data_IF_714882839187
#
_entry.id   IF_714882839187
#
_cell.length_a   1.000
_cell.length_b   1.000
_cell.length_c   1.000
_cell.angle_alpha   90.00
_cell.angle_beta   90.00
_cell.angle_gamma   90.00
#
_symmetry.space_group_name_H-M   'P 1'
#
loop_
_entity.id
_entity.type
_entity.pdbx_description
1 polymer ?
#
# COMPACT_ATOMS: atom_id res chain seq x y z
N UNK A 1 65.18 -71.56 12.38
CA UNK A 1 66.11 -70.77 11.72
C UNK A 1 65.88 -69.50 10.55
N UNK A 2 66.32 -68.16 11.65
CA UNK A 2 66.43 -67.37 11.57
C UNK A 2 67.18 -66.52 12.19
N UNK A 3 68.84 -66.45 12.24
CA UNK A 3 69.67 -66.07 12.93
C UNK A 3 69.59 -64.11 12.74
N UNK A 4 69.79 -63.32 13.91
CA UNK A 4 70.25 -62.39 14.28
C UNK A 4 71.18 -61.85 13.56
N UNK A 5 70.85 -60.76 13.83
CA UNK A 5 72.21 -59.52 13.44
C UNK A 5 72.24 -58.29 14.01
N UNK A 6 72.85 -58.22 15.18
CA UNK A 6 73.55 -56.59 15.87
C UNK A 6 72.45 -55.53 15.82
N UNK A 7 72.50 -55.00 17.09
CA UNK A 7 73.50 -54.44 18.15
C UNK A 7 73.97 -53.41 17.22
N UNK A 8 74.09 -51.98 18.25
CA UNK A 8 73.90 -51.75 19.50
C UNK A 8 74.56 -50.07 20.04
N UNK A 9 73.40 -48.96 20.00
CA UNK A 9 74.62 -48.10 20.96
C UNK A 9 73.31 -46.81 21.78
N UNK A 10 74.13 -47.42 22.85
CA UNK A 10 73.09 -46.32 24.02
C UNK A 10 73.30 -45.17 23.66
N UNK A 11 72.68 -44.18 24.19
CA UNK A 11 72.86 -43.25 25.19
C UNK A 11 71.95 -42.80 25.97
N UNK A 12 71.74 -43.08 27.43
CA UNK A 12 71.08 -42.73 28.60
C UNK A 12 70.88 -41.21 28.73
N UNK A 13 70.29 -40.65 29.92
CA UNK A 13 69.95 -39.53 30.47
C UNK A 13 69.08 -38.65 30.29
N UNK A 14 67.57 -38.64 30.69
CA UNK A 14 67.37 -37.70 31.58
C UNK A 14 67.26 -36.21 31.41
N UNK A 15 66.29 -35.32 31.08
CA UNK A 15 65.00 -34.44 31.88
C UNK A 15 64.22 -33.74 31.49
N UNK A 16 63.75 -34.19 32.13
CA UNK A 16 62.10 -33.18 33.03
C UNK A 16 62.62 -31.59 32.82
N UNK A 17 61.77 -30.85 32.70
CA UNK A 17 61.09 -30.04 33.42
C UNK A 17 60.65 -29.28 32.04
N UNK A 18 58.70 -28.87 32.40
CA UNK A 18 57.83 -28.10 32.58
C UNK A 18 58.50 -26.40 31.57
N UNK A 19 57.94 -26.11 30.42
CA UNK A 19 57.19 -24.92 29.71
C UNK A 19 56.56 -24.68 28.86
N UNK A 20 55.66 -24.38 28.97
CA UNK A 20 54.60 -23.71 27.65
C UNK A 20 55.41 -23.56 26.38
N UNK A 21 54.39 -23.97 25.35
CA UNK A 21 53.65 -22.98 24.76
C UNK A 21 52.61 -24.06 23.83
N UNK A 22 51.40 -23.47 23.99
CA UNK A 22 50.03 -23.56 23.31
C UNK A 22 50.30 -22.97 21.84
N UNK A 23 50.44 -23.81 20.88
CA UNK A 23 50.02 -23.06 20.04
C UNK A 23 49.35 -24.10 19.38
N UNK A 24 47.43 -24.06 19.39
CA UNK A 24 46.35 -23.70 18.21
C UNK A 24 46.80 -22.90 17.50
N UNK A 25 46.33 -23.28 16.42
CA UNK A 25 46.42 -22.76 14.71
C UNK A 25 45.87 -23.29 13.70
N UNK A 26 44.71 -23.89 13.68
CA UNK A 26 43.74 -24.36 12.99
C UNK A 26 42.98 -23.21 13.23
N UNK A 27 41.97 -22.99 11.72
CA UNK A 27 41.42 -22.48 11.82
C UNK A 27 41.37 -21.06 11.06
N UNK A 28 41.70 -20.71 9.73
CA UNK A 28 41.16 -20.03 8.97
C UNK A 28 40.17 -19.41 9.14
N UNK A 29 39.50 -18.75 9.60
CA UNK A 29 37.83 -18.67 9.81
C UNK A 29 37.77 -18.00 8.14
N UNK A 30 37.31 -17.95 7.92
CA UNK A 30 36.40 -17.70 6.74
C UNK A 30 35.55 -16.32 6.46
N UNK A 31 36.70 -15.23 6.19
CA UNK A 31 36.69 -13.75 6.22
C UNK A 31 34.90 -13.44 5.21
N UNK A 32 33.90 -13.68 6.08
CA UNK A 32 32.49 -13.52 5.11
C UNK A 32 32.52 -11.97 4.70
N UNK A 33 32.39 -11.93 3.69
CA UNK A 33 32.48 -10.79 2.80
C UNK A 33 30.99 -10.60 3.02
N UNK A 34 30.44 -10.19 3.79
CA UNK A 34 29.06 -9.30 4.21
C UNK A 34 28.99 -8.23 3.36
N UNK A 35 28.20 -8.34 2.00
CA UNK A 35 28.26 -7.44 1.21
C UNK A 35 27.54 -6.17 1.91
N UNK A 36 28.45 -5.45 2.05
CA UNK A 36 27.61 -4.11 2.77
C UNK A 36 26.87 -3.22 1.57
N UNK A 37 25.26 -3.64 1.96
CA UNK A 37 24.34 -3.24 1.00
C UNK A 37 24.28 -1.85 1.31
N UNK A 38 25.29 -1.10 0.18
CA UNK A 38 25.03 0.29 -0.37
C UNK A 38 23.86 0.86 0.24
N UNK A 39 24.01 1.60 1.12
CA UNK A 39 22.17 2.46 1.06
C UNK A 39 21.53 3.68 0.36
N UNK A 40 21.88 3.26 -1.12
CA UNK A 40 21.41 4.12 -2.00
C UNK A 40 20.43 4.76 -1.82
N UNK A 41 19.94 5.86 -1.58
CA UNK A 41 18.91 5.83 -0.85
C UNK A 41 17.85 6.96 -2.51
N UNK A 42 17.78 5.73 -3.20
CA UNK A 42 17.38 5.89 -4.71
C UNK A 42 15.54 5.46 -4.51
N UNK A 43 14.75 5.87 -4.77
CA UNK A 43 13.01 5.02 -4.95
C UNK A 43 13.05 4.61 -6.12
N UNK A 44 13.03 3.16 -6.39
CA UNK A 44 12.82 2.31 -7.30
C UNK A 44 11.04 2.34 -7.87
N UNK A 45 10.81 1.97 -9.11
CA UNK A 45 9.53 1.83 -9.10
C UNK A 45 9.28 -0.05 -8.81
N UNK A 46 8.13 -0.16 -8.52
CA UNK A 46 7.73 -1.64 -8.85
C UNK A 46 7.76 -1.95 -10.33
N UNK A 47 8.12 -3.52 -10.13
CA UNK A 47 7.94 -4.10 -11.91
C UNK A 47 6.54 -4.53 -12.48
N UNK A 48 5.95 -4.74 -11.03
CA UNK A 48 4.20 -5.24 -11.45
C UNK A 48 3.17 -4.13 -11.17
N UNK A 49 3.06 -3.46 -10.14
CA UNK A 49 2.28 -2.61 -9.97
C UNK A 49 2.97 -1.15 -9.99
N UNK A 50 4.42 -0.47 -10.16
CA UNK A 50 4.64 1.05 -10.68
C UNK A 50 4.71 1.92 -9.50
N UNK A 51 4.27 1.25 -7.95
CA UNK A 51 4.32 1.69 -7.03
C UNK A 51 6.06 2.12 -6.73
N UNK A 52 6.30 2.84 -5.94
CA UNK A 52 7.66 3.66 -5.06
C UNK A 52 7.90 2.13 -3.98
N UNK A 53 9.24 2.04 -4.14
CA UNK A 53 9.77 0.42 -3.74
C UNK A 53 11.19 1.75 -2.45
N UNK A 54 10.73 1.53 -1.53
CA UNK A 54 11.47 2.26 -0.58
C UNK A 54 12.82 1.39 0.06
N UNK A 55 14.16 1.49 0.57
CA UNK A 55 15.31 1.28 1.00
C UNK A 55 14.59 0.07 2.17
N UNK A 56 14.82 -1.04 2.28
CA UNK A 56 14.28 -2.13 3.20
C UNK A 56 13.14 -2.92 2.74
N UNK A 57 12.66 -2.46 2.00
CA UNK A 57 10.93 -3.19 1.09
C UNK A 57 11.60 -3.80 0.22
N UNK A 58 10.65 -4.62 0.10
CA UNK A 58 9.90 -5.68 -0.83
C UNK A 58 10.94 -6.85 -1.07
N UNK A 59 11.02 -7.08 -2.89
CA UNK A 59 12.32 -8.11 -3.02
C UNK A 59 12.49 -7.74 -4.27
N UNK A 60 14.08 -8.11 -4.37
CA UNK A 60 14.44 -8.22 -5.89
C UNK A 60 14.49 -9.46 -6.24
N UNK A 61 14.36 -9.64 -7.17
CA UNK A 61 14.58 -10.96 -8.45
C UNK A 61 15.15 -10.82 -9.40
N UNK A 62 16.23 -11.13 -9.36
CA UNK A 62 17.14 -11.38 -10.84
C UNK A 62 17.16 -12.70 -11.68
N UNK A 63 17.02 -12.30 -12.97
CA UNK A 63 16.98 -13.36 -13.98
C UNK A 63 18.34 -13.26 -14.33
N UNK A 64 18.31 -14.52 -14.90
CA UNK A 64 20.05 -15.18 -15.81
C UNK A 64 20.15 -14.04 -16.66
N UNK A 65 19.47 -13.06 -17.77
CA UNK A 65 19.29 -12.30 -18.57
C UNK A 65 20.48 -10.70 -17.54
N UNK A 66 20.54 -11.28 -16.28
CA UNK A 66 20.92 -9.96 -15.90
C UNK A 66 19.86 -8.72 -15.52
N UNK A 67 19.04 -9.17 -15.92
CA UNK A 67 17.41 -8.08 -15.93
C UNK A 67 17.04 -8.09 -14.05
N UNK A 68 17.41 -6.91 -13.42
CA UNK A 68 16.32 -6.64 -12.53
C UNK A 68 15.07 -6.85 -11.78
N UNK A 69 14.41 -7.37 -11.65
CA UNK A 69 12.94 -6.86 -11.39
C UNK A 69 12.47 -6.75 -10.32
N UNK A 70 12.50 -5.39 -9.40
CA UNK A 70 12.24 -4.89 -8.18
C UNK A 70 10.58 -4.95 -7.64
N UNK A 71 10.61 -5.63 -6.42
CA UNK A 71 8.90 -5.93 -6.16
C UNK A 71 8.56 -5.10 -4.61
N UNK A 72 7.58 -4.49 -4.51
CA UNK A 72 7.09 -3.59 -3.45
C UNK A 72 6.93 -4.75 -2.33
N UNK A 73 5.76 -5.81 -2.44
CA UNK A 73 5.22 -6.38 -2.09
C UNK A 73 5.05 -8.15 -2.63
N UNK A 74 4.73 -9.10 -1.58
CA UNK A 74 4.79 -10.37 -1.71
C UNK A 74 3.47 -10.50 -2.66
N UNK A 75 2.50 -9.59 -2.96
CA UNK A 75 1.39 -9.66 -3.60
C UNK A 75 1.92 -9.95 -5.40
N UNK A 76 2.72 -9.10 -5.55
CA UNK A 76 3.66 -8.40 -7.00
C UNK A 76 4.40 -10.02 -7.24
N UNK A 77 5.23 -9.75 -6.52
CA UNK A 77 5.97 -11.10 -6.48
C UNK A 77 5.36 -12.54 -6.59
N UNK A 78 4.60 -12.83 -6.08
CA UNK A 78 3.77 -14.51 -6.23
C UNK A 78 2.77 -14.18 -7.59
N UNK A 79 2.22 -12.48 -7.43
CA UNK A 79 1.88 -12.72 -9.20
C UNK A 79 2.67 -12.76 -10.38
N UNK A 80 3.62 -12.12 -9.93
CA UNK A 80 4.68 -12.08 -11.26
C UNK A 80 4.69 -13.96 -11.03
N UNK A 81 5.55 -14.39 -10.26
CA UNK A 81 5.94 -16.27 -10.31
C UNK A 81 4.56 -16.72 -11.30
N UNK A 82 3.29 -16.59 -10.39
CA UNK A 82 2.68 -16.93 -11.49
C UNK A 82 2.33 -16.52 -13.23
N UNK A 83 3.47 -15.66 -13.70
CA UNK A 83 3.29 -15.27 -14.96
C UNK A 83 1.84 -14.48 -14.99
N UNK A 84 1.46 -13.63 -14.46
CA UNK A 84 0.59 -12.99 -14.85
C UNK A 84 0.76 -11.62 -15.57
N UNK A 85 -0.02 -11.02 -16.88
CA UNK A 85 0.38 -9.81 -17.20
C UNK A 85 -0.01 -8.86 -16.23
N UNK A 86 0.79 -7.54 -16.19
CA UNK A 86 0.15 -6.24 -15.17
C UNK A 86 -0.86 -5.81 -16.04
N UNK A 87 -0.70 -5.85 -17.37
CA UNK A 87 -1.49 -4.85 -18.29
C UNK A 87 -2.85 -5.71 -18.28
N UNK A 88 -3.56 -6.55 -18.34
CA UNK A 88 -4.70 -7.21 -17.69
C UNK A 88 -4.87 -7.10 -16.25
N UNK A 89 -3.90 -6.60 -15.42
CA UNK A 89 -4.50 -6.99 -14.21
C UNK A 89 -4.96 -5.52 -13.05
N UNK A 90 -6.52 -5.23 -13.56
CA UNK A 90 -6.64 -4.49 -12.85
C UNK A 90 -6.45 -3.12 -12.06
N UNK A 91 -5.57 -3.76 -11.23
CA UNK A 91 -5.42 -2.42 -10.11
C UNK A 91 -3.95 -2.16 -10.36
N UNK A 92 -3.05 -2.25 -10.92
CA UNK A 92 -2.54 -1.83 -11.54
C UNK A 92 -1.75 -0.81 -12.30
N UNK A 93 -1.31 0.21 -12.27
CA UNK A 93 -1.04 1.18 -13.23
C UNK A 93 -0.51 0.89 -14.03
N UNK A 94 -0.20 0.24 -14.98
CA UNK A 94 -0.04 -0.17 -15.88
C UNK A 94 -1.78 -0.66 -16.96
N UNK A 95 -2.23 -1.40 -16.18
CA UNK A 95 -3.64 -1.90 -16.82
C UNK A 95 -3.85 -0.14 -17.00
N UNK A 96 -3.90 0.83 -16.04
CA UNK A 96 -4.75 1.87 -15.96
C UNK A 96 -4.46 3.13 -16.90
N UNK A 97 -3.00 2.79 -17.20
CA UNK A 97 -2.87 3.66 -18.11
C UNK A 97 -3.22 3.00 -19.68
N UNK A 98 -3.21 1.79 -20.06
CA UNK A 98 -3.24 0.98 -21.10
C UNK A 98 -4.74 1.41 -21.45
N UNK A 99 -5.54 1.39 -20.29
CA UNK A 99 -6.96 1.62 -20.61
C UNK A 99 -7.33 2.86 -20.52
N UNK A 100 -6.67 4.11 -20.90
CA UNK A 100 -6.87 5.44 -20.24
C UNK A 100 -7.96 5.71 -19.12
N UNK A 101 -7.77 5.46 -18.19
CA UNK A 101 -8.24 5.68 -17.05
C UNK A 101 -7.41 6.75 -16.22
N UNK A 102 -5.87 6.41 -16.52
CA UNK A 102 -4.91 7.63 -15.67
C UNK A 102 -4.31 8.52 -17.56
N UNK A 103 -4.64 10.03 -16.84
CA UNK A 103 -3.14 10.35 -18.27
C UNK A 103 -2.06 9.71 -18.64
N UNK A 104 -1.72 9.50 -19.46
CA UNK A 104 -0.48 8.65 -20.39
C UNK A 104 0.77 9.45 -20.85
N UNK A 105 -0.24 10.70 -21.57
CA UNK A 105 0.66 11.23 -22.26
C UNK A 105 0.74 13.05 -21.59
N UNK A 106 1.69 13.21 -21.61
CA UNK A 106 1.77 15.03 -21.02
C UNK A 106 3.22 15.35 -21.05
N UNK A 107 3.40 16.91 -21.22
CA UNK A 107 4.85 17.40 -20.65
C UNK A 107 5.80 17.01 -19.34
N UNK A 108 4.60 17.43 -18.48
CA UNK A 108 5.31 16.92 -16.87
C UNK A 108 6.11 15.78 -16.67
N UNK A 109 5.69 14.42 -17.35
CA UNK A 109 6.18 13.35 -17.09
C UNK A 109 7.60 13.21 -17.89
N UNK A 110 8.12 14.52 -18.59
CA UNK A 110 9.05 14.27 -19.47
C UNK A 110 10.43 14.99 -18.66
N UNK A 111 10.11 15.31 -17.53
CA UNK A 111 11.19 15.95 -15.98
C UNK A 111 11.43 14.82 -15.49
N UNK A 112 10.40 13.50 -15.38
CA UNK A 112 11.07 11.96 -14.37
C UNK A 112 12.04 11.49 -14.88
N UNK A 113 12.74 11.95 -15.99
CA UNK A 113 13.85 10.73 -16.91
C UNK A 113 15.08 10.41 -16.38
N UNK A 114 15.59 9.56 -16.54
CA UNK A 114 16.86 8.98 -16.11
C UNK A 114 17.76 9.86 -16.65
N UNK A 115 18.77 10.07 -15.60
CA UNK A 115 19.94 11.42 -16.15
C UNK A 115 21.28 10.31 -16.26
N UNK A 116 21.63 9.46 -17.65
CA UNK A 116 23.04 8.67 -17.70
C UNK A 116 24.22 9.75 -17.67
N UNK A 117 24.05 10.71 -18.16
CA UNK A 117 25.08 11.86 -17.93
C UNK A 117 24.83 12.87 -16.50
N UNK A 118 25.98 12.81 -15.66
CA UNK A 118 26.38 13.21 -14.21
C UNK A 118 26.67 15.28 -14.69
N UNK A 119 25.56 16.28 -14.44
CA UNK A 119 26.42 17.52 -14.31
C UNK A 119 27.39 18.02 -13.13
N UNK A 120 28.04 19.12 -13.49
CA UNK A 120 28.40 19.29 -12.18
C UNK A 120 28.09 20.21 -11.33
N UNK A 121 27.64 20.03 -9.84
CA UNK A 121 27.40 20.59 -8.81
C UNK A 121 27.41 22.40 -8.64
N UNK A 122 25.91 22.70 -9.17
CA UNK A 122 25.85 23.98 -9.55
C UNK A 122 24.84 24.76 -8.17
N UNK A 123 25.13 25.23 -7.11
CA UNK A 123 24.05 25.70 -6.21
C UNK A 123 22.86 26.31 -7.04
N UNK A 124 23.40 27.57 -7.50
CA UNK A 124 22.06 28.36 -7.85
C UNK A 124 21.09 27.13 -9.30
N UNK A 125 21.87 26.24 -9.91
CA UNK A 125 20.73 25.27 -10.53
C UNK A 125 19.98 24.33 -9.64
N UNK A 126 20.79 24.05 -8.52
CA UNK A 126 19.75 23.15 -7.75
C UNK A 126 18.57 23.64 -6.73
N UNK A 127 18.90 25.05 -6.39
CA UNK A 127 17.96 26.10 -6.10
C UNK A 127 17.10 26.23 -6.63
N UNK A 128 17.01 26.56 -8.38
CA UNK A 128 16.10 26.58 -9.18
C UNK A 128 15.46 25.23 -9.66
N UNK A 129 15.79 24.18 -9.41
CA UNK A 129 15.37 22.64 -9.64
C UNK A 129 14.70 22.51 -8.85
N UNK A 130 14.73 22.45 -7.73
CA UNK A 130 14.07 22.26 -6.57
C UNK A 130 12.39 22.96 -6.41
N UNK A 131 12.87 24.62 -6.69
CA UNK A 131 11.62 25.30 -6.94
C UNK A 131 10.94 24.60 -8.13
N UNK A 132 11.42 24.62 -8.97
CA UNK A 132 10.34 23.98 -10.26
C UNK A 132 10.08 22.78 -10.47
N UNK A 133 10.49 21.63 -9.51
CA UNK A 133 10.03 20.36 -9.21
C UNK A 133 8.58 20.69 -8.64
N UNK A 134 8.43 21.71 -7.38
CA UNK A 134 7.32 21.90 -6.85
C UNK A 134 6.04 22.31 -7.40
N UNK A 135 6.97 23.11 -8.59
CA UNK A 135 5.33 23.57 -9.25
C UNK A 135 5.23 23.09 -10.71
N UNK A 136 5.92 21.86 -10.96
CA UNK A 136 5.50 20.63 -11.73
C UNK A 136 4.80 19.75 -11.25
N UNK A 137 5.07 19.44 -9.77
CA UNK A 137 4.01 18.47 -9.09
C UNK A 137 2.84 19.12 -9.00
N UNK A 138 2.73 20.46 -8.69
CA UNK A 138 0.93 21.10 -8.53
C UNK A 138 0.56 21.03 -10.11
N UNK A 139 1.33 21.25 -11.49
CA UNK A 139 0.14 20.97 -12.80
C UNK A 139 0.04 19.58 -12.76
N UNK A 140 1.19 18.74 -12.54
CA UNK A 140 0.77 17.65 -12.91
C UNK A 140 -0.50 16.93 -12.23
N UNK A 141 -0.71 16.95 -10.93
CA UNK A 141 -2.00 16.72 -9.91
C UNK A 141 -2.88 17.45 -10.32
N UNK A 142 -3.12 18.86 -10.80
CA UNK A 142 -3.91 19.29 -11.64
C UNK A 142 -4.28 18.85 -12.96
N UNK A 143 -3.69 18.55 -13.78
CA UNK A 143 -3.85 17.81 -14.98
C UNK A 143 -4.35 16.55 -14.78
N UNK A 144 -4.28 15.46 -13.91
CA UNK A 144 -4.58 14.43 -13.66
C UNK A 144 -6.10 14.33 -12.81
N UNK A 145 -6.20 15.14 -11.79
CA UNK A 145 -7.30 15.53 -11.32
C UNK A 145 -8.78 15.94 -12.77
N UNK A 146 -8.50 16.73 -13.37
CA UNK A 146 -9.56 17.60 -13.74
C UNK A 146 -9.22 16.16 -15.25
N UNK A 147 -8.65 15.57 -15.58
CA UNK A 147 -9.02 14.50 -16.39
C UNK A 147 -9.29 12.90 -15.97
N UNK A 148 -9.20 13.27 -14.32
CA UNK A 148 -10.74 12.14 -13.68
C UNK A 148 -11.85 12.30 -13.67
N UNK A 149 -11.84 13.75 -13.51
CA UNK A 149 -13.04 14.81 -13.50
C UNK A 149 -13.88 14.75 -14.59
N UNK A 150 -13.05 14.92 -16.20
CA UNK A 150 -13.69 14.72 -17.13
C UNK A 150 -14.11 13.02 -17.56
N UNK A 151 -13.28 12.67 -16.93
CA UNK A 151 -13.92 10.64 -17.08
C UNK A 151 -14.94 10.43 -16.16
N UNK A 152 -15.58 11.11 -15.04
CA UNK A 152 -16.63 10.82 -13.79
C UNK A 152 -17.47 11.61 -14.84
N UNK A 153 -17.35 12.48 -15.23
CA UNK A 153 -18.65 13.62 -15.67
C UNK A 153 -19.77 12.66 -16.52
N UNK A 154 -19.33 12.16 -17.57
CA UNK A 154 -20.29 10.79 -18.36
C UNK A 154 -20.74 10.15 -17.24
N UNK A 155 -20.56 8.96 -16.02
CA UNK A 155 -21.25 8.14 -15.31
C UNK A 155 -22.18 9.21 -13.97
N UNK A 156 -22.59 10.50 -14.35
CA UNK A 156 -23.54 11.16 -13.87
C UNK A 156 -24.23 11.32 -14.96
N UNK A 157 -24.34 11.35 -16.16
CA UNK A 157 -25.21 11.95 -17.17
C UNK A 157 -26.10 10.77 -17.19
N UNK A 158 -25.62 9.62 -17.29
CA UNK A 158 -26.04 7.93 -16.94
C UNK A 158 -26.96 7.73 -16.26
N UNK A 159 -26.20 7.79 -14.81
CA UNK A 159 -27.13 7.52 -13.39
C UNK A 159 -28.79 8.69 -13.69
N UNK A 160 -28.27 9.88 -14.03
CA UNK A 160 -29.61 10.36 -14.33
C UNK A 160 -30.40 9.96 -15.70
N UNK A 161 -30.00 9.56 -16.12
CA UNK A 161 -31.08 8.92 -17.20
C UNK A 161 -31.54 7.51 -16.84
N UNK A 162 -30.52 7.04 -16.35
CA UNK A 162 -31.80 5.61 -15.60
C UNK A 162 -32.05 5.65 -14.43
N UNK A 163 -31.89 6.98 -13.28
CA UNK A 163 -32.88 7.13 -12.53
C UNK A 163 -34.50 7.94 -12.78
N UNK A 164 -34.47 8.25 -14.05
CA UNK A 164 -35.68 9.16 -14.56
C UNK A 164 -36.41 7.58 -15.15
N UNK A 165 -35.38 6.64 -15.73
CA UNK A 165 -36.30 5.33 -16.51
C UNK A 165 -36.87 4.64 -14.68
N UNK A 166 -36.15 4.76 -14.08
CA UNK A 166 -36.27 3.86 -12.94
C UNK A 166 -37.48 4.37 -12.23
N UNK A 167 -37.75 5.71 -12.18
CA UNK A 167 -39.02 6.41 -11.66
C UNK A 167 -40.07 6.29 -12.79
N UNK A 168 -39.78 5.98 -13.87
CA UNK A 168 -40.98 6.13 -14.91
C UNK A 168 -41.24 4.57 -14.66
N UNK A 169 -40.65 3.36 -14.53
CA UNK A 169 -41.21 2.15 -14.59
C UNK A 169 -41.92 1.85 -13.11
N UNK A 170 -41.37 2.32 -12.00
CA UNK A 170 -41.67 1.97 -10.51
C UNK A 170 -42.33 2.91 -10.23
N UNK A 171 -42.76 3.81 -10.65
CA UNK A 171 -44.12 4.80 -10.18
C UNK A 171 -44.95 4.56 -9.03
N UNK A 172 -45.48 3.26 -9.24
CA UNK A 172 -46.06 2.34 -8.26
C UNK A 172 -45.68 2.19 -6.81
N UNK A 173 -44.31 2.20 -7.11
CA UNK A 173 -43.78 2.25 -5.44
C UNK A 173 -43.67 2.94 -4.75
N UNK A 174 -43.76 4.11 -5.48
CA UNK A 174 -43.86 5.61 -4.66
C UNK A 174 -45.23 5.86 -4.67
N UNK A 175 -45.54 6.18 -3.10
CA UNK A 175 -46.82 6.35 -3.11
C UNK A 175 -47.05 8.10 -3.35
N UNK A 176 -47.93 8.78 -3.93
CA UNK A 176 -48.45 10.03 -4.19
C UNK A 176 -47.80 11.38 -3.11
N UNK A 177 -47.04 12.29 -3.54
CA UNK A 177 -46.54 13.12 -2.26
C UNK A 177 -47.82 13.36 -1.36
N UNK A 178 -49.08 13.84 -1.98
CA UNK A 178 -50.46 14.35 -1.14
C UNK A 178 -50.40 13.10 -0.25
N UNK A 179 -50.54 11.29 -0.65
CA UNK A 179 -50.30 10.46 0.50
C UNK A 179 -49.65 10.36 1.59
N UNK A 180 -48.51 10.61 0.62
CA UNK A 180 -47.11 11.03 2.17
C UNK A 180 -47.75 11.98 3.37
N UNK A 181 -48.40 13.34 2.71
CA UNK A 181 -48.75 14.29 3.17
C UNK A 181 -49.81 14.23 4.89
N UNK A 182 -50.61 13.04 4.14
CA UNK A 182 -51.42 12.81 4.61
C UNK A 182 -51.07 11.69 5.75
N UNK A 183 -50.51 10.76 5.88
CA UNK A 183 -50.07 10.18 6.27
C UNK A 183 -49.12 10.56 7.45
N UNK A 184 -48.85 11.50 7.21
CA UNK A 184 -47.67 12.31 7.99
C UNK A 184 -48.57 12.74 9.01
N UNK A 185 -50.11 13.51 8.54
CA UNK A 185 -50.94 14.64 9.31
C UNK A 185 -51.58 13.29 10.42
N UNK A 186 -51.77 12.39 9.82
CA UNK A 186 -52.30 11.16 10.65
C UNK A 186 -51.68 10.96 11.54
N UNK A 187 -50.63 10.44 11.05
CA UNK A 187 -49.59 10.15 12.56
C UNK A 187 -49.23 11.03 13.34
N UNK A 188 -48.92 12.36 13.11
CA UNK A 188 -48.63 13.45 14.19
C UNK A 188 -50.12 13.72 14.57
N UNK A 189 -51.02 13.40 14.62
CA UNK A 189 -52.34 13.56 14.81
C UNK A 189 -52.77 12.18 15.87
N UNK A 190 -52.30 11.19 15.21
CA UNK A 190 -52.16 10.02 17.05
C UNK A 190 -51.07 10.27 17.74
N UNK A 191 -49.80 10.53 17.58
CA UNK A 191 -49.01 10.93 18.58
C UNK A 191 -49.68 11.84 19.50
N UNK A 192 -50.36 12.48 19.01
CA UNK A 192 -50.56 13.68 20.00
C UNK A 192 -51.91 13.71 20.77
N UNK A 193 -52.86 12.59 19.94
CA UNK A 193 -53.99 11.92 21.23
C UNK A 193 -53.36 11.23 21.72
N UNK A 194 -52.24 10.16 21.44
CA UNK A 194 -51.46 9.14 22.55
C UNK A 194 -51.03 9.93 23.59
N UNK A 195 -50.33 11.22 23.21
CA UNK A 195 -49.72 12.31 24.65
C UNK A 195 -50.97 12.95 25.39
N UNK A 196 -51.85 13.24 24.57
CA UNK A 196 -52.96 13.73 25.96
C UNK A 196 -53.61 12.40 26.06
N UNK A 197 -54.01 11.40 26.02
CA UNK A 197 -54.46 9.90 26.55
C UNK A 197 -53.30 9.53 28.15
N UNK A 198 -51.96 9.75 27.32
CA UNK A 198 -51.37 9.03 28.57
C UNK A 198 -51.45 10.35 29.97
N UNK A 199 -51.44 11.82 29.28
CA UNK A 199 -51.52 13.02 30.28
C UNK A 199 -53.28 12.67 31.34
N UNK A 200 -54.24 12.35 30.30
CA UNK A 200 -55.32 12.17 31.47
C UNK A 200 -55.52 10.93 32.09
N UNK A 201 -54.36 9.55 31.94
CA UNK A 201 -54.40 8.43 32.50
C UNK A 201 -53.35 9.06 33.86
N UNK A 202 -52.77 9.57 34.02
CA UNK A 202 -51.77 10.33 34.69
C UNK A 202 -52.84 11.09 36.21
N UNK A 203 -53.08 12.17 35.21
CA UNK A 203 -54.68 12.96 36.29
C UNK A 203 -55.40 12.25 36.88
N UNK A 204 -56.18 11.21 36.65
CA UNK A 204 -56.64 10.50 37.40
C UNK A 204 -56.13 9.24 38.42
N UNK A 205 -54.89 8.84 38.14
CA UNK A 205 -54.19 8.23 39.22
C UNK A 205 -54.01 8.84 40.48
N UNK A 206 -53.38 10.11 40.05
CA UNK A 206 -53.11 11.16 41.34
C UNK A 206 -54.56 11.94 41.97
N UNK A 207 -55.63 11.82 41.30
CA UNK A 207 -56.96 12.22 41.89
C UNK A 207 -57.23 10.93 43.03
N UNK A 208 -57.25 9.64 42.32
CA UNK A 208 -57.46 8.45 43.26
C UNK A 208 -56.58 8.23 44.30
N UNK A 209 -55.24 8.31 44.18
CA UNK A 209 -54.51 8.64 46.07
C UNK A 209 -54.62 10.02 46.67
N UNK A 210 -55.42 11.33 46.13
CA UNK A 210 -55.33 12.23 46.92
C UNK A 210 -57.29 11.40 47.70
N UNK A 211 -57.72 10.75 47.09
CA UNK A 211 -59.11 10.31 47.93
C UNK A 211 -58.33 9.11 49.19
N UNK A 212 -58.14 8.91 48.73
CA UNK A 212 -57.18 7.49 49.89
C UNK A 212 -56.87 7.93 51.03
N UNK A 213 -56.16 9.32 50.91
CA UNK A 213 -55.54 9.65 51.89
C UNK A 213 -56.03 10.97 53.15
N UNK A 214 -57.79 10.73 52.11
CA UNK A 214 -58.11 12.05 53.51
C UNK A 214 -59.45 10.91 54.49
#
# INVERSE_FOLDING_TARGET
>A
MITLFLAQTHCFIVRYVSSSVIWRGRLWWTESLGSTQKNTMRLEKCYFCSSTVYPGHGIQFVRNDCKIFRFCRGKCHKAFKKKRNPRKTRWTKAFRKAAGKDLAVDPSFEFEKHRNVPVKYDRALWQNTVEALKKVETIKLKRQAQFIKNRLKEGKRLRKVEDIQEVKKNIHLIKSPAGLQKKKATQGVVEVIQDSSSEEEDDEEEQMEAVEAN
#
